data_IF_301346801760
#
_entry.id   IF_301346801760
#
_cell.length_a   1.000
_cell.length_b   1.000
_cell.length_c   1.000
_cell.angle_alpha   90.00
_cell.angle_beta   90.00
_cell.angle_gamma   90.00
#
_symmetry.space_group_name_H-M   'P 1'
#
loop_
_entity.id
_entity.type
_entity.pdbx_description
1 polymer ?
#
# COMPACT_ATOMS: atom_id res chain seq x y z
N UNK A 1 16.78 -20.09 -1.46
CA UNK A 1 15.41 -20.73 -1.92
C UNK A 1 15.13 -21.38 -0.16
N UNK A 2 14.07 -21.46 0.21
CA UNK A 2 13.91 -21.91 1.55
C UNK A 2 14.06 -23.65 1.54
N UNK A 3 14.42 -23.71 2.53
CA UNK A 3 15.02 -24.75 2.83
C UNK A 3 13.62 -25.77 3.81
N UNK A 4 13.51 -24.72 4.59
CA UNK A 4 12.23 -25.48 5.30
C UNK A 4 13.17 -26.51 6.93
N UNK A 5 14.36 -26.70 6.86
CA UNK A 5 14.60 -27.17 7.37
C UNK A 5 15.71 -26.57 8.63
N UNK A 6 16.00 -25.26 8.86
CA UNK A 6 17.33 -24.48 8.78
C UNK A 6 16.84 -23.32 9.29
N UNK A 7 15.79 -22.80 10.45
CA UNK A 7 14.88 -21.54 10.55
C UNK A 7 15.80 -20.43 10.97
N UNK A 8 17.05 -20.31 11.30
CA UNK A 8 17.90 -19.40 11.54
C UNK A 8 18.24 -18.33 9.87
N UNK A 9 18.87 -19.94 8.59
CA UNK A 9 18.76 -20.02 7.44
C UNK A 9 18.10 -18.80 6.98
N UNK A 10 16.23 -19.66 6.83
CA UNK A 10 15.33 -19.40 6.40
C UNK A 10 14.67 -17.72 6.95
N UNK A 11 15.21 -17.36 8.31
CA UNK A 11 15.31 -16.09 8.45
C UNK A 11 16.14 -15.31 7.75
N UNK A 12 17.18 -15.81 7.65
CA UNK A 12 18.31 -14.46 7.19
C UNK A 12 17.68 -14.36 5.46
N UNK A 13 17.32 -15.55 4.62
CA UNK A 13 16.74 -15.25 3.33
C UNK A 13 15.38 -14.45 3.76
N UNK A 14 14.69 -14.51 4.47
CA UNK A 14 13.10 -13.69 4.92
C UNK A 14 13.86 -12.08 4.86
N UNK A 15 14.59 -11.96 5.65
CA UNK A 15 15.69 -10.39 5.84
C UNK A 15 15.89 -9.68 4.39
N UNK A 16 16.63 -10.35 3.57
CA UNK A 16 17.11 -10.38 2.13
C UNK A 16 15.91 -9.89 1.12
N UNK A 17 15.27 -10.86 1.56
CA UNK A 17 13.84 -10.72 0.84
C UNK A 17 13.03 -9.11 1.02
N UNK A 18 12.85 -8.91 2.61
CA UNK A 18 12.58 -7.94 2.74
C UNK A 18 12.53 -6.71 2.57
N UNK A 19 14.17 -6.91 2.56
CA UNK A 19 15.08 -5.60 2.15
C UNK A 19 14.68 -5.20 0.32
N UNK A 20 14.94 -6.57 0.01
CA UNK A 20 14.46 -6.33 -1.53
C UNK A 20 13.31 -5.45 -2.36
N UNK A 21 12.53 -6.20 -0.98
CA UNK A 21 10.71 -5.30 -2.05
C UNK A 21 11.25 -4.21 -0.98
N UNK A 22 11.33 -3.73 -0.18
CA UNK A 22 11.58 -2.12 0.56
C UNK A 22 12.24 -1.41 -0.58
N UNK A 23 13.38 -1.77 -0.82
CA UNK A 23 14.02 -1.31 -1.97
C UNK A 23 13.34 -1.14 -3.58
N UNK A 24 12.57 -1.86 -3.43
CA UNK A 24 11.50 -2.24 -5.45
C UNK A 24 9.99 -1.32 -5.06
N UNK A 25 9.76 -1.43 -3.89
CA UNK A 25 8.22 -0.51 -3.75
C UNK A 25 8.87 0.80 -4.38
N UNK A 26 9.82 1.11 -3.91
CA UNK A 26 10.32 2.90 -4.37
C UNK A 26 10.20 2.76 -5.50
N UNK A 27 10.53 2.19 -6.62
CA UNK A 27 10.79 2.40 -8.06
C UNK A 27 9.28 1.46 -8.44
N UNK A 28 8.14 1.32 -7.88
CA UNK A 28 6.74 1.00 -8.41
C UNK A 28 6.20 1.85 -9.57
N UNK A 29 6.56 1.58 -11.02
CA UNK A 29 6.33 2.55 -12.30
C UNK A 29 4.49 2.02 -12.65
N UNK A 30 4.21 1.17 -12.44
CA UNK A 30 3.09 0.95 -12.81
C UNK A 30 1.74 0.71 -11.86
N UNK A 31 0.71 2.05 -11.04
CA UNK A 31 0.26 1.98 -10.48
C UNK A 31 -0.62 0.43 -9.93
N UNK A 32 -0.82 -0.37 -11.14
CA UNK A 32 -1.64 -1.79 -10.94
C UNK A 32 -0.66 -2.52 -10.37
N UNK A 33 0.13 -2.86 -10.23
CA UNK A 33 1.23 -3.47 -9.57
C UNK A 33 1.16 -3.61 -7.76
N UNK A 34 0.88 -2.15 -7.19
CA UNK A 34 0.66 -2.25 -5.98
C UNK A 34 -0.04 -3.03 -5.21
N UNK A 35 -1.41 -3.43 -6.27
CA UNK A 35 -2.62 -4.94 -5.89
C UNK A 35 -1.53 -5.68 -5.45
N UNK A 36 -0.47 -6.57 -6.32
CA UNK A 36 -0.20 -8.32 -6.47
C UNK A 36 1.26 -7.39 -5.02
N UNK A 37 1.40 -6.24 -5.05
CA UNK A 37 2.19 -6.11 -3.64
C UNK A 37 1.47 -6.62 -2.70
N UNK A 38 0.66 -6.03 -2.63
CA UNK A 38 -0.16 -5.83 -1.21
C UNK A 38 -0.83 -6.97 -0.85
N UNK A 39 -1.05 -7.44 -2.02
CA UNK A 39 -1.74 -9.31 -1.33
C UNK A 39 -0.49 -10.06 -1.14
N UNK A 40 1.01 -10.48 -1.43
CA UNK A 40 1.87 -10.56 -1.36
C UNK A 40 2.29 -10.32 0.07
N UNK A 41 2.50 -9.38 0.17
CA UNK A 41 2.57 -8.37 2.00
C UNK A 41 1.55 -9.19 2.85
N UNK A 42 0.19 -9.36 2.41
CA UNK A 42 -0.64 -9.82 3.14
C UNK A 42 -0.34 -11.59 3.89
N UNK A 43 0.00 -12.00 3.11
CA UNK A 43 0.24 -13.39 3.02
C UNK A 43 1.54 -13.46 3.64
N UNK A 44 3.13 -12.48 3.50
CA UNK A 44 3.99 -12.58 3.97
C UNK A 44 3.96 -12.27 5.42
N UNK A 45 3.23 -11.30 5.94
CA UNK A 45 2.85 -11.20 7.60
C UNK A 45 2.02 -12.11 7.92
N UNK A 46 0.74 -12.92 7.46
CA UNK A 46 0.27 -14.05 8.21
C UNK A 46 1.37 -14.76 8.21
N UNK A 47 2.44 -15.57 6.86
CA UNK A 47 3.57 -16.38 7.86
C UNK A 47 4.00 -16.01 9.33
N UNK A 48 4.37 -14.32 9.24
CA UNK A 48 5.22 -14.20 9.87
C UNK A 48 4.67 -14.43 11.69
N UNK A 49 3.22 -13.91 11.32
CA UNK A 49 2.45 -13.97 12.79
C UNK A 49 2.44 -15.60 12.88
N UNK A 50 2.41 -16.39 12.38
CA UNK A 50 2.70 -18.23 12.32
C UNK A 50 4.18 -18.28 13.22
N UNK A 51 5.55 -17.90 12.21
CA UNK A 51 6.37 -18.20 13.33
C UNK A 51 6.25 -17.15 14.24
N UNK A 52 5.88 -16.12 14.63
CA UNK A 52 5.82 -15.50 15.79
C UNK A 52 5.17 -16.51 17.26
N UNK A 53 3.97 -16.78 16.99
CA UNK A 53 3.07 -18.03 17.36
C UNK A 53 3.88 -18.92 17.98
N UNK A 54 4.72 -20.21 16.65
CA UNK A 54 5.47 -21.19 17.35
C UNK A 54 6.80 -21.04 17.99
N UNK A 55 7.37 -19.88 17.90
CA UNK A 55 8.71 -19.40 18.45
C UNK A 55 7.72 -18.92 20.05
N UNK A 56 6.72 -18.42 20.35
CA UNK A 56 6.70 -18.11 21.60
C UNK A 56 6.07 -19.67 22.16
N UNK A 57 5.40 -20.45 21.39
CA UNK A 57 5.06 -22.27 22.25
C UNK A 57 6.28 -22.77 22.36
N UNK A 58 7.55 -21.85 21.48
CA UNK A 58 8.79 -22.83 21.53
C UNK A 58 9.15 -22.56 22.96
N UNK A 59 9.01 -21.27 23.54
CA UNK A 59 9.60 -20.59 24.42
C UNK A 59 8.97 -21.00 26.22
N UNK A 60 7.69 -21.34 25.90
CA UNK A 60 7.02 -21.99 26.86
C UNK A 60 7.41 -23.41 27.14
N UNK A 61 7.13 -24.66 25.93
CA UNK A 61 7.56 -25.58 26.21
C UNK A 61 8.91 -25.73 26.72
N UNK A 62 10.23 -25.14 26.79
CA UNK A 62 11.43 -25.17 27.04
C UNK A 62 11.73 -24.09 28.09
N UNK A 63 11.25 -23.44 28.80
CA UNK A 63 11.67 -22.64 29.80
C UNK A 63 12.10 -23.20 30.84
N UNK A 64 11.40 -24.62 31.53
CA UNK A 64 11.46 -25.04 32.35
C UNK A 64 13.33 -25.89 32.35
N UNK A 65 14.27 -25.55 31.25
CA UNK A 65 15.44 -25.96 30.89
C UNK A 65 16.37 -24.82 30.35
N UNK A 66 15.90 -23.67 30.95
CA UNK A 66 16.83 -22.68 30.75
C UNK A 66 17.55 -21.93 31.69
N UNK A 67 18.56 -21.51 31.98
CA UNK A 67 19.53 -20.28 32.45
C UNK A 67 20.39 -19.31 32.19
N UNK A 68 20.60 -19.04 33.21
CA UNK A 68 21.57 -17.73 32.88
C UNK A 68 23.01 -18.15 32.58
N UNK A 69 24.13 -17.35 31.76
CA UNK A 69 25.49 -17.50 31.94
C UNK A 69 26.36 -18.09 32.92
N UNK A 70 25.64 -17.75 34.36
CA UNK A 70 26.25 -18.00 35.13
C UNK A 70 25.41 -19.35 35.81
N UNK A 71 24.42 -19.93 35.27
CA UNK A 71 23.64 -21.46 35.93
C UNK A 71 22.27 -20.71 36.22
N UNK A 72 21.88 -19.67 37.10
CA UNK A 72 20.78 -19.28 37.83
C UNK A 72 19.74 -19.69 36.71
N UNK A 73 18.84 -21.12 37.00
CA UNK A 73 17.62 -21.68 36.50
C UNK A 73 16.08 -20.66 36.38
N UNK A 74 16.34 -20.43 37.63
CA UNK A 74 15.29 -19.29 37.93
C UNK A 74 15.16 -18.13 37.20
N UNK A 75 16.14 -17.23 36.92
CA UNK A 75 16.03 -16.20 36.18
C UNK A 75 16.40 -16.57 34.84
N UNK A 76 16.80 -17.81 34.37
CA UNK A 76 16.62 -18.38 33.23
C UNK A 76 14.96 -18.76 32.46
N UNK A 77 14.37 -19.18 33.38
CA UNK A 77 13.22 -19.63 33.02
C UNK A 77 12.06 -18.66 33.16
N UNK A 78 12.59 -17.45 34.16
CA UNK A 78 11.72 -16.06 34.34
C UNK A 78 12.05 -15.34 32.70
N UNK A 79 13.03 -15.43 32.49
CA UNK A 79 13.65 -15.00 30.95
C UNK A 79 13.00 -15.69 29.70
N UNK A 80 12.82 -16.56 29.85
CA UNK A 80 12.11 -17.52 29.11
C UNK A 80 10.41 -17.51 28.65
N UNK A 81 10.16 -16.83 29.76
CA UNK A 81 8.46 -16.85 30.09
C UNK A 81 8.68 -15.56 29.48
N UNK A 82 9.14 -14.73 29.84
CA UNK A 82 8.90 -13.49 29.57
C UNK A 82 9.18 -13.20 28.15
N UNK A 83 10.22 -13.79 27.18
CA UNK A 83 10.25 -13.92 25.90
C UNK A 83 9.13 -14.61 24.99
N UNK A 84 8.81 -15.38 25.51
CA UNK A 84 7.50 -15.81 24.91
C UNK A 84 6.44 -14.84 25.13
N UNK A 85 5.78 -14.68 26.22
CA UNK A 85 5.12 -13.74 26.21
C UNK A 85 5.30 -12.12 24.96
N UNK A 86 6.46 -11.90 25.31
CA UNK A 86 6.73 -10.72 24.27
C UNK A 86 6.13 -11.25 22.97
N UNK A 87 6.83 -12.31 22.66
CA UNK A 87 6.16 -13.04 21.50
C UNK A 87 4.87 -13.25 20.49
N UNK A 88 4.24 -13.56 21.96
CA UNK A 88 3.00 -13.56 21.74
C UNK A 88 2.16 -12.15 21.53
N UNK A 89 2.55 -11.22 22.36
CA UNK A 89 1.88 -10.34 21.88
C UNK A 89 2.63 -9.31 20.54
N UNK A 90 3.52 -9.58 19.99
CA UNK A 90 4.19 -9.48 18.59
C UNK A 90 3.44 -10.06 17.59
N UNK A 91 2.71 -11.26 18.07
CA UNK A 91 1.68 -12.23 16.69
C UNK A 91 0.22 -11.45 16.68
N UNK A 92 -0.05 -11.34 17.86
CA UNK A 92 -1.53 -10.52 17.85
C UNK A 92 -1.37 -9.19 17.45
N UNK A 93 -0.12 -8.59 17.44
CA UNK A 93 -0.01 -7.00 17.24
C UNK A 93 0.05 -7.33 15.48
N UNK A 94 0.88 -8.10 14.59
CA UNK A 94 1.27 -8.41 13.45
C UNK A 94 -0.58 -8.64 12.98
N UNK A 95 -1.22 -9.74 13.64
CA UNK A 95 -2.68 -9.89 13.13
C UNK A 95 -3.37 -8.53 13.37
N UNK A 96 -3.26 -7.68 13.56
CA UNK A 96 -3.71 -6.37 13.19
C UNK A 96 -2.90 -5.59 11.92
N UNK A 97 -1.93 -5.74 12.32
CA UNK A 97 -1.17 -5.31 10.10
C UNK A 97 -1.70 -5.48 9.49
N UNK A 98 -1.79 -7.34 9.89
CA UNK A 98 -2.84 -7.90 8.41
C UNK A 98 -3.69 -7.72 8.17
N UNK A 99 -4.38 -7.46 9.00
CA UNK A 99 -5.55 -6.93 8.78
C UNK A 99 -6.46 -5.47 8.06
N UNK A 100 -5.16 -4.29 8.71
CA UNK A 100 -4.90 -3.16 8.02
C UNK A 100 -4.58 -3.32 6.41
N UNK A 101 -3.26 -4.42 6.46
CA UNK A 101 -3.03 -4.17 4.64
C UNK A 101 -4.26 -4.79 4.05
N UNK A 102 -4.82 -5.73 4.32
CA UNK A 102 -6.29 -6.07 3.43
C UNK A 102 -6.90 -4.96 3.33
N UNK A 103 -7.16 -4.33 4.34
CA UNK A 103 -8.27 -2.81 4.09
C UNK A 103 -7.42 -1.83 2.91
N UNK A 104 -6.12 -1.69 3.17
CA UNK A 104 -5.62 -0.82 2.52
C UNK A 104 -5.41 -2.15 0.96
N UNK A 105 -5.04 -3.39 0.82
CA UNK A 105 -5.42 -3.88 -0.49
C UNK A 105 -7.11 -3.58 -1.19
N UNK A 106 -7.64 -3.91 -0.48
CA UNK A 106 -9.42 -4.14 -0.80
C UNK A 106 -9.94 -2.60 -1.10
N UNK A 107 -9.59 -1.01 -0.50
CA UNK A 107 -9.28 -0.14 -1.35
C UNK A 107 -8.79 0.42 -2.85
N UNK A 108 -7.33 -0.15 -2.56
CA UNK A 108 -6.26 -0.15 -3.66
C UNK A 108 -7.00 -0.85 -4.97
N UNK A 109 -7.89 -1.74 -4.78
CA UNK A 109 -8.65 -2.66 -5.69
C UNK A 109 -10.00 -2.29 -6.48
N UNK A 110 -10.24 -0.69 -5.94
CA UNK A 110 -11.40 -0.04 -6.62
C UNK A 110 -10.34 1.22 -7.35
N UNK A 111 -9.39 1.46 -7.24
CA UNK A 111 -8.66 2.29 -7.88
C UNK A 111 -9.10 1.99 -9.15
N UNK A 112 -9.45 3.19 -9.97
CA UNK A 112 -9.38 3.31 -11.35
C UNK A 112 -8.46 4.53 -11.65
N UNK A 113 -6.71 3.73 -11.78
CA UNK A 113 -5.71 4.48 -12.48
C UNK A 113 -6.16 5.08 -13.67
N UNK A 114 -6.05 6.00 -14.01
CA UNK A 114 -6.23 6.95 -15.45
C UNK A 114 -4.49 6.58 -15.94
N UNK A 115 -4.53 6.76 -17.03
CA UNK A 115 -3.14 6.63 -17.47
C UNK A 115 -2.99 8.07 -18.12
N UNK A 116 -1.87 8.49 -18.29
CA UNK A 116 -1.39 9.76 -18.80
C UNK A 116 -1.61 10.17 -19.87
N UNK A 117 -1.55 9.73 -20.44
CA UNK A 117 -2.44 10.01 -22.25
C UNK A 117 -3.77 10.37 -21.87
N UNK A 118 -4.33 9.46 -21.34
CA UNK A 118 -6.12 9.67 -21.57
C UNK A 118 -6.39 11.00 -20.25
N UNK A 119 -5.49 10.89 -19.17
CA UNK A 119 -5.59 12.53 -18.39
C UNK A 119 -5.60 13.77 -19.26
N UNK A 120 -4.50 13.88 -20.23
CA UNK A 120 -4.03 15.07 -21.02
C UNK A 120 -5.32 15.24 -22.16
N UNK A 121 -5.75 14.18 -22.82
CA UNK A 121 -6.91 13.70 -23.80
C UNK A 121 -8.29 14.57 -22.89
N UNK A 122 -8.55 14.15 -21.75
CA UNK A 122 -9.73 14.67 -20.68
C UNK A 122 -9.68 16.06 -20.43
N UNK A 123 -8.19 16.81 -20.23
CA UNK A 123 -8.10 18.32 -19.87
C UNK A 123 -8.21 18.68 -21.05
N UNK A 124 -7.77 18.43 -21.81
CA UNK A 124 -7.90 19.31 -23.68
C UNK A 124 -9.39 19.23 -23.76
N UNK A 125 -9.69 18.11 -23.74
CA UNK A 125 -11.26 17.96 -24.12
C UNK A 125 -12.71 18.65 -22.77
N UNK A 126 -11.75 18.97 -21.66
CA UNK A 126 -12.63 19.92 -21.23
C UNK A 126 -12.00 21.52 -21.32
N UNK A 127 -10.84 22.18 -21.80
CA UNK A 127 -10.99 23.41 -22.51
C UNK A 127 -11.31 23.81 -23.42
N UNK A 128 -11.78 22.77 -24.46
CA UNK A 128 -12.72 22.73 -25.48
C UNK A 128 -14.20 22.88 -25.20
N UNK A 129 -14.71 22.27 -24.33
CA UNK A 129 -16.05 22.24 -23.62
C UNK A 129 -16.38 23.71 -23.06
N UNK A 130 -15.29 24.11 -22.24
CA UNK A 130 -15.50 25.81 -21.74
C UNK A 130 -15.02 26.57 -23.04
N UNK A 131 -14.59 26.53 -23.63
CA UNK A 131 -14.28 27.10 -24.77
C UNK A 131 -16.10 27.66 -25.75
N UNK A 132 -16.35 26.46 -25.50
CA UNK A 132 -17.93 26.33 -26.61
C UNK A 132 -18.64 26.96 -25.98
N UNK A 133 -19.38 26.81 -23.85
CA UNK A 133 -19.76 27.25 -23.22
C UNK A 133 -19.75 28.73 -23.38
N UNK A 134 -18.54 29.27 -23.64
CA UNK A 134 -18.49 30.79 -23.35
C UNK A 134 -18.59 31.21 -24.44
N UNK A 135 -18.58 30.95 -25.81
CA UNK A 135 -19.35 31.19 -26.92
C UNK A 135 -20.32 31.07 -27.13
N UNK A 136 -21.42 30.20 -26.43
CA UNK A 136 -22.82 30.59 -26.58
C UNK A 136 -23.26 31.45 -25.66
N UNK A 137 -22.66 31.67 -24.51
CA UNK A 137 -23.20 33.10 -23.61
C UNK A 137 -22.65 34.46 -24.04
N UNK A 138 -22.00 34.37 -25.35
CA UNK A 138 -21.61 35.51 -25.95
C UNK A 138 -22.57 35.83 -26.92
N UNK A 139 -24.00 36.09 -26.54
CA UNK A 139 -25.07 36.54 -27.84
C UNK A 139 -24.89 37.06 -28.54
N UNK A 140 -25.72 37.58 -30.14
CA UNK A 140 -25.08 37.72 -31.06
C UNK A 140 -25.21 39.22 -31.72
N UNK A 141 -24.32 39.96 -31.88
CA UNK A 141 -24.23 41.28 -31.93
C UNK A 141 -25.09 41.82 -32.45
N UNK A 142 -25.45 42.47 -31.88
CA UNK A 142 -26.70 43.52 -32.08
C UNK A 142 -27.25 43.95 -33.26
N UNK A 143 -27.25 43.76 -34.46
CA UNK A 143 -27.69 44.28 -35.67
C UNK A 143 -28.24 46.10 -36.16
N UNK A 144 -27.09 46.49 -36.18
CA UNK A 144 -26.94 47.88 -36.24
C UNK A 144 -27.76 48.22 -37.50
N UNK A 145 -28.88 48.66 -37.97
CA UNK A 145 -29.03 49.13 -38.78
C UNK A 145 -28.84 50.36 -39.33
N UNK A 146 -27.66 50.65 -39.92
CA UNK A 146 -27.21 52.00 -40.43
C UNK A 146 -28.37 51.94 -41.49
N UNK A 147 -29.59 52.94 -41.33
CA UNK A 147 -30.33 53.95 -42.47
C UNK A 147 -29.20 54.71 -43.32
N UNK A 148 -28.41 54.43 -44.52
CA UNK A 148 -28.34 55.27 -45.25
C UNK A 148 -29.60 56.06 -45.94
N UNK A 149 -30.02 57.26 -45.57
CA UNK A 149 -30.93 57.92 -46.68
C UNK A 149 -29.93 58.98 -47.55
N UNK A 150 -30.27 58.18 -48.91
CA UNK A 150 -30.18 59.62 -49.89
C UNK A 150 -30.83 59.87 -50.45
N UNK A 151 -30.78 61.37 -50.73
CA UNK A 151 -31.88 61.97 -51.14
C UNK A 151 -31.81 62.14 -52.75
N UNK A 152 -33.03 63.06 -53.43
CA UNK A 152 -33.39 63.84 -53.99
C UNK A 152 -32.48 63.68 -55.34
N UNK A 153 -33.83 63.32 -56.93
CA UNK A 153 -34.29 64.46 -57.54
C UNK A 153 -35.13 64.05 -58.72
N UNK A 154 -36.58 65.06 -58.30
CA UNK A 154 -36.94 65.58 -59.35
C UNK A 154 -37.18 65.59 -60.36
#
# INVERSE_FOLDING_TARGET
MPTYDVPSRDADELAEAARGLAYATRQIESPEDTYEVLGSLHLTLSRIQQGLQQLAAWHDRHASFAATDDGDRAAGHDHAVKAGGWLTIAAASTEQVVQLVMKAHSENGRIAWQPEAARTQSTGLAEALAEREAALDSGPPASGHTNQSTGLSR
#
